data_IF_296445670193
#
_entry.id   IF_296445670193
#
_cell.length_a   1.000
_cell.length_b   1.000
_cell.length_c   1.000
_cell.angle_alpha   90.00
_cell.angle_beta   90.00
_cell.angle_gamma   90.00
#
_symmetry.space_group_name_H-M   'P 1'
#
loop_
_entity.id
_entity.type
_entity.pdbx_description
1 polymer ?
#
# COMPACT_ATOMS: atom_id res chain seq x y z
N UNK A 1 3.36 10.94 -19.10
CA UNK A 1 3.24 11.52 -17.90
C UNK A 1 1.76 11.31 -17.91
N UNK A 2 0.81 10.54 -16.80
CA UNK A 2 -0.63 10.22 -16.79
C UNK A 2 -0.85 12.07 -16.42
N UNK A 3 -1.74 12.59 -16.87
CA UNK A 3 -2.41 13.93 -16.24
C UNK A 3 -4.06 13.36 -15.78
N UNK A 4 -3.97 13.95 -14.54
CA UNK A 4 -5.43 14.25 -13.68
C UNK A 4 -6.17 14.39 -14.80
N UNK A 5 -6.10 14.92 -16.07
CA UNK A 5 -7.55 15.23 -16.39
C UNK A 5 -8.32 13.55 -17.46
N UNK A 6 -7.14 12.66 -17.28
CA UNK A 6 -7.40 11.61 -17.88
C UNK A 6 -7.73 10.56 -16.86
N UNK A 7 -7.72 10.90 -15.98
CA UNK A 7 -7.79 9.91 -15.00
C UNK A 7 -9.84 9.47 -14.34
N UNK A 8 -9.70 8.23 -14.27
CA UNK A 8 -10.93 7.44 -14.38
C UNK A 8 -11.28 7.28 -12.73
N UNK A 9 -12.61 7.57 -12.18
CA UNK A 9 -12.63 7.69 -11.27
C UNK A 9 -14.45 6.81 -11.18
N UNK A 10 -14.21 5.72 -9.91
CA UNK A 10 -15.50 4.93 -9.40
C UNK A 10 -15.43 5.41 -8.48
N UNK A 11 -16.85 5.76 -7.78
CA UNK A 11 -16.91 6.45 -6.23
C UNK A 11 -18.14 5.70 -6.01
N UNK A 12 -18.26 4.76 -4.99
CA UNK A 12 -19.40 4.19 -4.54
C UNK A 12 -19.96 4.67 -3.29
N UNK A 13 -20.75 5.81 -3.49
CA UNK A 13 -21.28 7.00 -2.16
C UNK A 13 -22.57 6.81 -2.26
N UNK A 14 -23.62 5.98 -1.39
CA UNK A 14 -25.15 6.73 -0.95
C UNK A 14 -25.45 7.91 -1.01
N UNK A 15 -24.44 8.83 -0.26
CA UNK A 15 -25.51 10.24 0.00
C UNK A 15 -24.94 10.73 -1.18
N UNK A 16 -26.30 11.41 -2.07
CA UNK A 16 -26.19 12.37 -3.13
C UNK A 16 -25.43 13.41 -2.82
N UNK A 17 -25.46 14.19 -1.89
CA UNK A 17 -24.79 15.38 -1.21
C UNK A 17 -23.52 14.77 -1.31
N UNK A 18 -22.76 13.77 -0.44
CA UNK A 18 -21.51 13.14 -0.15
C UNK A 18 -21.08 13.27 -1.59
N UNK A 19 -21.56 12.83 -2.29
CA UNK A 19 -21.43 12.46 -3.45
C UNK A 19 -20.93 13.93 -4.43
N UNK A 20 -22.09 14.26 -4.55
CA UNK A 20 -21.79 16.30 -5.19
C UNK A 20 -20.77 16.69 -4.20
N UNK A 21 -20.26 17.14 -2.85
CA UNK A 21 -18.85 17.50 -2.50
C UNK A 21 -18.10 16.64 -3.38
N UNK A 22 -17.63 15.09 -3.13
CA UNK A 22 -16.33 15.08 -3.71
C UNK A 22 -16.09 15.04 -5.56
N UNK A 23 -17.35 15.10 -6.10
CA UNK A 23 -17.35 15.30 -7.71
C UNK A 23 -16.99 17.09 -7.64
N UNK A 24 -16.96 17.73 -7.10
CA UNK A 24 -16.62 18.96 -7.11
C UNK A 24 -15.09 19.16 -6.78
N UNK A 25 -14.58 18.35 -5.45
CA UNK A 25 -12.97 18.64 -4.96
C UNK A 25 -12.32 18.06 -5.99
N UNK A 26 -13.28 16.42 -6.62
CA UNK A 26 -12.40 16.30 -8.02
C UNK A 26 -12.17 16.78 -9.17
N UNK A 27 -13.19 17.65 -10.01
CA UNK A 27 -13.32 18.98 -10.92
C UNK A 27 -12.34 19.92 -10.52
N UNK A 28 -12.07 20.54 -8.85
CA UNK A 28 -11.26 21.61 -8.99
C UNK A 28 -9.73 21.19 -8.60
N UNK A 29 -9.32 19.58 -9.32
CA UNK A 29 -8.28 19.21 -9.48
C UNK A 29 -8.15 18.55 -10.95
N UNK A 30 -8.97 18.62 -11.81
CA UNK A 30 -9.08 18.65 -13.13
C UNK A 30 -9.47 17.48 -13.15
N UNK A 31 -9.98 16.51 -12.76
CA UNK A 31 -10.31 15.20 -12.59
C UNK A 31 -12.03 15.29 -13.56
N UNK A 32 -12.53 15.02 -14.67
CA UNK A 32 -13.84 15.46 -15.08
C UNK A 32 -14.63 14.00 -14.92
N UNK A 33 -13.98 12.86 -15.75
CA UNK A 33 -14.51 11.69 -15.33
C UNK A 33 -14.49 11.06 -14.00
N UNK A 34 -16.02 10.66 -13.94
CA UNK A 34 -16.12 10.08 -12.69
C UNK A 34 -17.50 9.07 -12.87
N UNK A 35 -17.88 8.55 -12.55
CA UNK A 35 -18.86 7.49 -11.87
C UNK A 35 -19.47 7.13 -11.17
N UNK A 36 -20.71 7.18 -10.66
CA UNK A 36 -21.20 7.52 -8.77
C UNK A 36 -22.00 5.84 -9.04
N UNK A 37 -21.82 5.25 -7.88
CA UNK A 37 -22.26 4.31 -7.65
C UNK A 37 -23.21 4.16 -6.57
N UNK A 38 -24.30 3.93 -5.68
CA UNK A 38 -25.56 3.96 -4.48
C UNK A 38 -24.61 2.74 -3.45
N UNK A 39 -24.55 1.57 -4.41
CA UNK A 39 -24.22 0.34 -3.86
C UNK A 39 -22.78 -0.35 -3.82
N UNK A 40 -22.58 -1.11 -3.30
CA UNK A 40 -21.07 -1.85 -3.66
C UNK A 40 -21.34 -2.87 -4.78
N UNK A 41 -22.13 -3.38 -4.96
CA UNK A 41 -22.67 -4.56 -5.81
C UNK A 41 -22.62 -3.77 -7.23
N UNK A 42 -23.08 -2.48 -7.69
CA UNK A 42 -23.52 -1.97 -8.55
C UNK A 42 -21.83 -1.79 -8.92
N UNK A 43 -20.84 -0.92 -8.15
CA UNK A 43 -19.63 -0.34 -8.26
C UNK A 43 -19.06 -2.02 -8.85
N UNK A 44 -19.11 -2.75 -7.82
CA UNK A 44 -18.37 -4.00 -8.60
C UNK A 44 -18.69 -4.54 -9.99
N UNK A 45 -19.77 -4.41 -10.36
CA UNK A 45 -20.13 -5.11 -11.30
C UNK A 45 -19.82 -3.78 -12.26
N UNK A 46 -19.53 -2.79 -12.19
CA UNK A 46 -19.15 -1.85 -13.36
C UNK A 46 -17.71 -2.41 -13.58
N UNK A 47 -16.68 -1.98 -12.26
CA UNK A 47 -15.53 -2.39 -12.19
C UNK A 47 -14.63 -3.39 -13.84
N UNK A 48 -15.62 -4.52 -13.09
CA UNK A 48 -15.72 -6.01 -13.55
C UNK A 48 -15.72 -5.95 -15.38
N UNK A 49 -16.22 -4.82 -15.70
CA UNK A 49 -16.37 -4.32 -17.25
C UNK A 49 -16.11 -3.63 -17.85
N UNK A 50 -15.69 -2.21 -17.29
CA UNK A 50 -15.00 -0.96 -17.41
C UNK A 50 -13.77 -0.90 -16.22
N UNK A 51 -12.41 -0.98 -16.89
CA UNK A 51 -11.94 -0.52 -15.66
C UNK A 51 -11.44 0.99 -15.76
N UNK A 52 -11.94 1.48 -14.61
CA UNK A 52 -11.25 2.75 -13.90
C UNK A 52 -10.17 2.72 -13.58
N UNK A 53 -9.35 4.03 -13.33
CA UNK A 53 -7.66 3.82 -12.76
C UNK A 53 -8.04 3.74 -11.12
N UNK A 54 -8.56 4.30 -10.63
CA UNK A 54 -9.04 4.06 -9.17
C UNK A 54 -10.28 4.18 -8.68
N UNK A 55 -10.57 3.72 -7.62
CA UNK A 55 -11.93 3.21 -6.77
C UNK A 55 -11.91 4.38 -5.79
N UNK A 56 -13.39 4.77 -5.39
CA UNK A 56 -13.28 5.81 -4.09
C UNK A 56 -14.27 5.17 -3.50
N UNK A 57 -14.63 4.75 -2.08
CA UNK A 57 -15.55 4.00 -1.69
C UNK A 57 -15.65 4.93 0.37
N UNK A 58 -16.93 4.83 0.12
CA UNK A 58 -17.79 5.32 1.81
C UNK A 58 -17.70 3.95 2.67
N UNK A 59 -17.20 4.45 3.67
CA UNK A 59 -17.14 2.73 4.58
C UNK A 59 -18.29 2.26 4.56
N UNK A 60 -19.65 2.75 5.22
CA UNK A 60 -21.02 1.78 4.41
C UNK A 60 -21.55 2.14 3.41
N UNK A 61 -21.78 1.26 2.78
CA UNK A 61 -22.57 1.28 1.61
C UNK A 61 -23.85 0.25 2.00
N UNK A 62 -25.07 0.01 1.80
CA UNK A 62 -26.50 0.12 1.90
C UNK A 62 -26.03 -1.52 2.23
N UNK A 63 -25.64 -1.76 1.11
CA UNK A 63 -25.51 -3.63 0.65
C UNK A 63 -24.50 -4.48 1.36
N UNK A 64 -23.28 -3.52 1.24
CA UNK A 64 -21.72 -4.07 2.09
C UNK A 64 -21.18 -2.63 2.50
N UNK A 65 -20.11 -3.25 3.28
CA UNK A 65 -18.54 -2.45 3.73
C UNK A 65 -18.06 -2.25 2.63
N UNK A 66 -16.57 -1.02 2.56
CA UNK A 66 -15.59 -0.91 2.42
C UNK A 66 -14.94 -1.91 2.37
N UNK A 67 -14.92 -2.54 3.64
CA UNK A 67 -13.98 -3.45 3.74
C UNK A 67 -14.30 -5.28 2.79
N UNK A 68 -15.45 -5.22 3.30
CA UNK A 68 -16.00 -6.56 2.15
C UNK A 68 -15.70 -6.28 0.63
N UNK A 69 -16.18 -5.08 0.63
CA UNK A 69 -15.86 -4.50 -1.37
C UNK A 69 -14.16 -4.66 -1.68
N UNK A 70 -12.99 -3.96 -1.01
CA UNK A 70 -11.51 -4.52 -1.38
C UNK A 70 -11.42 -5.80 -1.04
N UNK A 71 -11.24 -6.81 0.12
CA UNK A 71 -11.39 -8.15 0.00
C UNK A 71 -11.94 -9.01 -1.23
N UNK A 72 -13.17 -8.33 -1.84
CA UNK A 72 -13.55 -8.66 -3.33
C UNK A 72 -13.26 -8.56 -3.90
N UNK A 73 -12.18 -7.11 -4.46
CA UNK A 73 -11.48 -7.02 -5.34
C UNK A 73 -10.42 -7.71 -5.69
N UNK A 74 -9.66 -8.38 -4.06
CA UNK A 74 -8.19 -8.27 -4.13
C UNK A 74 -8.51 -10.15 -4.36
N UNK A 75 -9.43 -10.71 -4.03
CA UNK A 75 -9.64 -11.81 -4.51
C UNK A 75 -9.50 -12.10 -6.09
N UNK A 76 -10.56 -11.21 -7.02
CA UNK A 76 -10.14 -11.13 -8.54
C UNK A 76 -9.30 -10.80 -9.08
N UNK A 77 -8.04 -11.37 -10.05
CA UNK A 77 -7.13 -11.40 -10.47
C UNK A 77 -7.00 -10.01 -11.27
N UNK A 78 -8.03 -9.99 -11.82
CA UNK A 78 -8.17 -8.25 -13.15
C UNK A 78 -8.47 -7.30 -11.97
N UNK A 79 -8.67 -7.59 -10.87
CA UNK A 79 -9.33 -6.28 -9.65
C UNK A 79 -8.42 -5.85 -8.49
N UNK A 80 -7.17 -7.06 -8.67
CA UNK A 80 -6.16 -7.06 -7.44
C UNK A 80 -5.80 -5.99 -7.16
N UNK A 81 -4.88 -5.38 -8.15
CA UNK A 81 -4.17 -4.42 -8.39
C UNK A 81 -4.68 -2.74 -8.58
N UNK A 82 -6.16 -2.71 -8.73
CA UNK A 82 -6.37 -1.66 -8.69
C UNK A 82 -6.54 -0.72 -7.24
N UNK A 83 -6.28 0.44 -7.22
CA UNK A 83 -5.91 1.57 -6.39
C UNK A 83 -7.75 1.78 -5.52
N UNK A 84 -7.75 1.55 -4.65
CA UNK A 84 -8.89 1.68 -3.77
C UNK A 84 -8.61 2.77 -2.62
N UNK A 85 -9.28 3.94 -2.30
CA UNK A 85 -9.37 5.38 -1.83
C UNK A 85 -10.61 4.85 -0.76
N UNK A 86 -10.40 4.76 0.65
CA UNK A 86 -11.31 4.90 1.44
C UNK A 86 -11.82 6.58 1.69
N UNK A 87 -12.87 6.61 1.26
CA UNK A 87 -13.78 8.28 2.24
C UNK A 87 -14.23 7.98 3.03
N UNK A 88 -13.86 8.46 4.93
CA UNK A 88 -14.76 8.14 6.08
C UNK A 88 -14.60 8.95 7.09
N UNK A 89 -15.26 9.38 7.68
CA UNK A 89 -15.26 9.77 9.06
C UNK A 89 -15.11 8.58 10.44
N UNK A 90 -14.64 7.10 9.83
CA UNK A 90 -14.50 5.96 10.66
C UNK A 90 -13.01 6.22 10.80
N UNK A 91 -12.89 6.34 11.58
CA UNK A 91 -11.73 6.09 13.01
C UNK A 91 -10.86 5.29 13.88
N UNK A 92 -12.08 4.46 13.84
CA UNK A 92 -11.68 3.16 14.71
C UNK A 92 -10.51 1.42 13.95
N UNK A 93 -9.03 2.04 14.20
CA UNK A 93 -8.42 1.48 13.99
C UNK A 93 -9.10 -0.54 13.71
N UNK A 94 -9.79 -1.37 14.62
CA UNK A 94 -10.11 -2.30 14.17
C UNK A 94 -10.69 -2.50 13.00
N UNK A 95 -11.33 -1.61 12.34
CA UNK A 95 -12.19 -1.61 11.29
C UNK A 95 -11.11 -1.37 10.29
N UNK A 96 -9.84 -0.20 10.32
CA UNK A 96 -9.60 0.27 9.34
C UNK A 96 -7.94 -0.57 8.92
N UNK A 97 -7.13 -1.33 9.79
CA UNK A 97 -6.31 -1.69 9.88
C UNK A 97 -6.69 -3.04 9.14
N UNK A 98 -7.64 -3.62 8.75
CA UNK A 98 -7.86 -5.15 7.77
C UNK A 98 -8.01 -4.64 6.51
N UNK A 99 -8.20 -3.02 6.66
CA UNK A 99 -8.38 -2.74 4.91
C UNK A 99 -6.73 -2.57 4.18
N UNK A 100 -6.22 -1.45 4.98
CA UNK A 100 -4.84 -1.31 5.20
C UNK A 100 -4.21 -2.19 4.73
N UNK A 101 -4.33 -3.55 5.42
CA UNK A 101 -3.30 -4.80 5.27
C UNK A 101 -3.85 -5.52 4.42
N UNK A 102 -5.39 -5.09 3.49
CA UNK A 102 -5.72 -5.51 1.99
C UNK A 102 -5.13 -4.80 0.87
N UNK A 103 -4.23 -3.51 1.58
CA UNK A 103 -3.68 -2.74 0.58
C UNK A 103 -4.69 -1.42 0.12
N UNK A 104 -4.97 -1.39 0.84
CA UNK A 104 -5.98 0.24 0.88
C UNK A 104 -4.84 1.48 0.22
N UNK A 105 -5.06 2.11 -0.55
CA UNK A 105 -4.58 3.34 -1.21
C UNK A 105 -4.16 4.25 -0.65
N UNK A 106 -5.58 4.51 -0.06
CA UNK A 106 -4.99 6.11 0.66
C UNK A 106 -6.42 6.09 1.65
N UNK A 107 -6.67 6.94 2.69
CA UNK A 107 -7.82 7.48 3.56
C UNK A 107 -8.08 8.83 3.76
N UNK A 108 -9.20 8.94 3.18
CA UNK A 108 -9.86 10.51 2.78
C UNK A 108 -10.60 10.98 4.32
N UNK A 109 -10.37 11.60 4.95
CA UNK A 109 -10.88 11.53 6.02
C UNK A 109 -12.07 12.45 5.73
N UNK A 110 -13.53 12.60 6.40
CA UNK A 110 -14.77 13.05 6.23
C UNK A 110 -14.75 13.77 8.01
N UNK A 111 -15.13 15.59 8.11
CA UNK A 111 -14.49 15.97 6.15
C UNK A 111 -13.25 16.40 5.67
N UNK A 112 -12.53 16.65 4.66
CA UNK A 112 -11.57 16.98 3.71
C UNK A 112 -11.55 18.13 2.93
N UNK A 113 -10.26 18.34 3.24
CA UNK A 113 -10.04 19.68 2.19
C UNK A 113 -9.99 18.83 0.65
N UNK A 114 -9.02 20.18 0.21
CA UNK A 114 -8.64 20.12 -1.47
C UNK A 114 -7.37 19.80 -1.12
N UNK A 115 -6.34 19.90 0.05
CA UNK A 115 -4.73 19.41 0.36
C UNK A 115 -4.80 18.35 0.60
N UNK A 116 -5.84 17.64 1.44
CA UNK A 116 -5.40 16.23 1.78
C UNK A 116 -6.07 15.30 0.08
N UNK A 117 -7.43 15.79 -0.33
CA UNK A 117 -7.14 14.96 -1.79
C UNK A 117 -6.17 14.82 -2.59
N UNK A 118 -5.30 16.22 -2.81
CA UNK A 118 -4.61 16.20 -3.85
C UNK A 118 -3.48 15.38 -3.30
N UNK A 119 -3.34 15.32 -2.17
CA UNK A 119 -2.13 14.27 -1.90
C UNK A 119 -2.75 12.74 -1.92
N UNK A 120 -3.43 12.58 -1.75
CA UNK A 120 -4.11 10.83 -2.17
C UNK A 120 -4.60 10.73 -3.56
N UNK A 121 -4.56 11.81 -4.28
CA UNK A 121 -4.73 11.67 -6.01
C UNK A 121 -3.46 11.65 -6.71
N UNK A 122 -2.60 12.19 -6.00
CA UNK A 122 -1.12 12.38 -6.12
C UNK A 122 -0.08 11.48 -6.13
N UNK A 123 -0.50 10.49 -4.66
CA UNK A 123 -0.40 9.22 -4.50
C UNK A 123 -0.41 8.11 -5.53
N UNK A 124 -1.74 7.90 -5.56
CA UNK A 124 -2.61 7.40 -6.66
C UNK A 124 -1.83 7.41 -7.98
N UNK A 125 -1.60 8.63 -8.38
CA UNK A 125 -1.19 9.03 -10.04
C UNK A 125 -0.19 8.57 -9.97
N UNK A 126 0.94 8.54 -8.67
CA UNK A 126 2.22 7.91 -8.65
C UNK A 126 2.59 6.29 -8.46
N UNK A 127 1.67 6.18 -7.84
CA UNK A 127 1.24 4.55 -8.10
C UNK A 127 1.06 3.57 -9.67
N UNK A 128 -0.12 4.77 -10.17
CA UNK A 128 -0.10 4.17 -11.59
C UNK A 128 0.70 4.78 -13.07
N UNK A 129 1.67 5.72 -12.68
CA UNK A 129 2.69 6.02 -13.39
C UNK A 129 3.71 4.95 -13.47
N UNK A 130 3.94 4.53 -12.10
CA UNK A 130 4.75 3.34 -12.15
C UNK A 130 4.53 2.22 -13.15
N UNK A 131 3.35 2.01 -13.58
CA UNK A 131 3.04 1.49 -14.64
C UNK A 131 3.28 1.91 -16.17
N UNK A 132 3.61 3.09 -16.32
CA UNK A 132 4.01 3.48 -17.49
C UNK A 132 5.26 3.50 -17.71
N UNK A 133 6.68 3.16 -17.87
CA UNK A 133 7.30 2.91 -18.51
C UNK A 133 8.39 4.32 -17.87
N UNK A 134 8.73 4.18 -16.31
CA UNK A 134 9.98 5.14 -15.85
C UNK A 134 11.23 4.21 -15.65
N UNK A 135 11.83 4.05 -16.79
CA UNK A 135 13.54 3.44 -17.10
C UNK A 135 13.93 4.32 -16.42
N UNK A 136 14.03 5.60 -15.85
CA UNK A 136 14.93 6.56 -15.15
C UNK A 136 14.85 6.74 -13.62
N UNK A 137 15.08 4.90 -14.40
CA UNK A 137 16.83 4.53 -12.53
C UNK A 137 17.76 4.23 -13.14
N UNK A 138 19.09 4.93 -12.91
CA UNK A 138 20.25 4.44 -12.86
C UNK A 138 20.44 3.16 -12.33
N UNK A 139 19.78 2.32 -11.48
CA UNK A 139 19.61 1.21 -10.50
C UNK A 139 19.11 -0.23 -11.51
N UNK A 140 20.05 -0.63 -11.62
CA UNK A 140 19.45 -1.87 -11.92
C UNK A 140 18.81 -2.81 -10.71
N UNK A 141 16.98 -3.09 -10.69
CA UNK A 141 16.99 -3.84 -9.59
C UNK A 141 16.80 -5.11 -9.51
N UNK A 142 16.75 -5.60 -11.14
CA UNK A 142 16.37 -6.91 -11.47
C UNK A 142 17.39 -8.04 -10.68
N UNK A 143 18.49 -7.50 -10.03
CA UNK A 143 19.39 -8.85 -9.48
C UNK A 143 19.54 -8.61 -7.60
N UNK A 144 18.63 -7.48 -7.33
CA UNK A 144 18.95 -7.67 -6.27
C UNK A 144 17.68 -8.87 -5.35
N UNK A 145 18.01 -9.64 -4.76
CA UNK A 145 17.06 -10.18 -3.30
C UNK A 145 16.95 -9.24 -2.39
N UNK A 146 15.46 -9.48 -2.87
CA UNK A 146 14.48 -8.95 -1.42
C UNK A 146 13.92 -9.90 -0.83
N UNK A 147 13.74 -9.75 0.69
CA UNK A 147 13.08 -10.44 1.60
C UNK A 147 11.34 -9.82 1.62
N UNK A 148 10.37 -9.93 1.52
CA UNK A 148 8.93 -9.74 2.28
C UNK A 148 8.38 -10.43 3.70
N UNK A 149 8.43 -10.05 3.99
CA UNK A 149 7.76 -10.62 5.88
C UNK A 149 6.95 -9.64 6.50
N UNK A 150 5.26 -10.51 6.16
CA UNK A 150 4.01 -10.05 6.36
C UNK A 150 2.97 -10.95 6.48
N UNK A 151 2.55 -11.18 8.08
CA UNK A 151 1.49 -12.25 8.05
C UNK A 151 0.32 -12.49 7.40
N UNK A 152 -0.24 -11.18 6.42
CA UNK A 152 -0.91 -11.16 5.74
C UNK A 152 -0.59 -11.50 4.30
N UNK A 153 -1.85 -12.15 3.68
CA UNK A 153 -1.52 -12.94 2.43
C UNK A 153 -1.85 -11.47 1.53
N UNK A 154 -2.37 -10.96 1.61
CA UNK A 154 -2.84 -9.66 0.68
C UNK A 154 -1.82 -8.59 0.74
N UNK A 155 -1.22 -8.12 1.79
CA UNK A 155 -0.22 -7.35 2.25
C UNK A 155 1.05 -7.75 0.91
N UNK A 156 1.64 -8.93 1.86
CA UNK A 156 2.45 -9.25 1.07
C UNK A 156 2.66 -9.38 -0.64
N UNK A 157 1.14 -10.10 -1.03
CA UNK A 157 0.93 -9.84 -2.65
C UNK A 157 0.88 -8.78 -3.17
N UNK A 158 0.48 -7.71 -2.27
CA UNK A 158 0.27 -6.15 -2.79
C UNK A 158 1.44 -5.57 -2.75
N UNK A 159 2.42 -5.93 -1.75
CA UNK A 159 4.02 -5.20 -1.38
C UNK A 159 4.52 -5.82 -2.68
N UNK A 160 4.96 -7.39 -2.99
CA UNK A 160 5.30 -8.14 -4.26
C UNK A 160 5.15 -7.33 -5.51
N UNK A 161 3.61 -6.81 -5.81
CA UNK A 161 3.14 -6.40 -6.74
C UNK A 161 3.94 -4.86 -7.34
N UNK A 162 3.98 -3.99 -5.85
CA UNK A 162 4.70 -2.77 -6.29
C UNK A 162 6.63 -3.21 -6.78
N UNK A 163 6.77 -4.42 -5.99
CA UNK A 163 8.50 -4.56 -6.08
C UNK A 163 8.42 -4.70 -7.12
N UNK A 164 7.80 -5.79 -7.97
CA UNK A 164 7.64 -5.88 -9.66
C UNK A 164 7.32 -5.18 -10.79
N UNK A 165 6.94 -3.93 -10.26
CA UNK A 165 6.65 -2.74 -11.05
C UNK A 165 8.26 -2.17 -11.00
N UNK A 166 8.54 -1.72 -9.73
CA UNK A 166 9.45 -0.99 -9.48
C UNK A 166 10.96 -1.90 -10.41
N UNK A 167 10.85 -3.37 -11.06
CA UNK A 167 11.84 -3.89 -11.80
C UNK A 167 12.47 -5.32 -10.78
N UNK A 168 11.69 -5.04 -9.47
CA UNK A 168 12.56 -6.42 -8.46
C UNK A 168 11.98 -7.37 -9.51
N UNK A 169 12.59 -8.57 -9.29
CA UNK A 169 12.62 -9.99 -10.19
C UNK A 169 12.50 -10.69 -9.23
N UNK A 170 14.00 -10.76 -7.63
CA UNK A 170 13.82 -11.80 -7.00
C UNK A 170 13.46 -11.51 -5.98
N UNK A 171 12.11 -12.02 -5.83
CA UNK A 171 11.39 -11.51 -4.41
C UNK A 171 11.00 -12.97 -3.60
N UNK A 172 11.56 -12.92 -2.40
CA UNK A 172 11.37 -14.06 -1.16
C UNK A 172 10.36 -13.78 -0.26
N UNK A 173 9.13 -14.28 -0.38
CA UNK A 173 8.51 -14.28 0.80
C UNK A 173 8.42 -14.86 2.35
N UNK A 174 8.02 -14.48 3.35
CA UNK A 174 7.72 -15.13 4.63
C UNK A 174 6.58 -15.06 5.08
N UNK A 175 5.86 -15.69 6.64
CA UNK A 175 4.87 -15.14 6.44
C UNK A 175 4.80 -14.95 8.45
N UNK A 176 5.64 -14.81 8.61
CA UNK A 176 6.61 -14.68 10.11
C UNK A 176 7.98 -14.63 10.20
N UNK A 177 8.08 -13.52 11.13
CA UNK A 177 9.83 -13.60 11.49
C UNK A 177 10.53 -14.92 11.80
N UNK A 178 9.62 -15.69 12.41
CA UNK A 178 10.31 -16.65 12.88
C UNK A 178 10.38 -18.25 11.41
N UNK A 179 10.06 -17.93 10.67
CA UNK A 179 9.84 -18.42 9.23
C UNK A 179 11.28 -17.92 8.24
N UNK A 180 11.28 -16.18 8.54
CA UNK A 180 11.97 -15.45 7.62
C UNK A 180 13.53 -15.92 8.48
N UNK A 181 13.80 -16.26 9.38
CA UNK A 181 15.01 -16.89 10.10
C UNK A 181 15.84 -17.75 9.15
N UNK A 182 15.42 -18.74 9.17
CA UNK A 182 16.18 -19.67 8.37
C UNK A 182 16.34 -19.31 6.39
N UNK A 183 15.77 -18.74 6.23
CA UNK A 183 15.83 -18.02 4.79
C UNK A 183 16.77 -16.97 4.73
N UNK A 184 17.16 -16.05 5.86
CA UNK A 184 17.82 -15.14 6.27
C UNK A 184 19.23 -16.12 6.61
N UNK A 185 19.96 -17.13 7.04
CA UNK A 185 20.44 -17.57 7.33
C UNK A 185 21.63 -18.41 5.83
N UNK A 186 19.91 -18.78 4.76
CA UNK A 186 20.56 -19.59 3.81
C UNK A 186 20.89 -18.40 2.65
N UNK A 187 19.97 -17.42 2.62
CA UNK A 187 20.44 -16.35 1.26
C UNK A 187 21.05 -15.10 1.71
N UNK A 188 21.48 -14.40 1.15
CA UNK A 188 21.92 -13.36 1.22
C UNK A 188 20.75 -12.34 0.56
N UNK A 189 20.09 -11.62 1.63
CA UNK A 189 19.44 -10.20 1.06
C UNK A 189 19.93 -8.95 0.82
N UNK A 190 19.59 -8.07 -0.14
CA UNK A 190 19.79 -6.79 -0.53
C UNK A 190 18.73 -5.68 0.18
N UNK A 191 17.79 -6.99 0.21
CA UNK A 191 17.03 -5.89 1.43
C UNK A 191 15.73 -6.42 2.18
N UNK A 192 15.28 -6.48 3.66
CA UNK A 192 14.28 -6.59 4.11
C UNK A 192 13.04 -5.67 4.09
N UNK A 193 12.23 -6.15 3.74
CA UNK A 193 11.03 -5.49 4.17
C UNK A 193 10.40 -6.36 4.88
N UNK A 194 9.57 -5.82 6.62
CA UNK A 194 8.94 -6.40 7.17
C UNK A 194 7.89 -5.91 7.72
N UNK A 195 6.56 -6.64 8.23
CA UNK A 195 5.95 -5.82 8.86
C UNK A 195 6.49 -5.97 10.48
N UNK A 196 5.81 -5.00 11.12
CA UNK A 196 5.75 -4.49 12.51
C UNK A 196 5.10 -5.69 13.46
N UNK A 197 4.00 -6.08 13.50
CA UNK A 197 2.63 -7.06 13.87
C UNK A 197 2.85 -8.07 13.36
N UNK A 198 3.65 -9.21 13.79
CA UNK A 198 3.53 -10.37 13.39
C UNK A 198 3.10 -11.65 14.37
N UNK A 199 2.63 -12.99 13.93
CA UNK A 199 2.85 -13.78 14.88
C UNK A 199 4.34 -14.20 15.14
N UNK A 200 4.61 -15.10 16.48
CA UNK A 200 5.78 -15.89 16.93
C UNK A 200 6.40 -15.03 16.76
N UNK A 201 7.10 -14.53 15.92
CA UNK A 201 8.34 -13.15 16.05
C UNK A 201 8.00 -11.94 15.06
N UNK A 202 7.88 -10.74 15.98
CA UNK A 202 7.49 -9.74 15.49
C UNK A 202 8.58 -8.74 14.30
N UNK A 203 7.64 -8.16 14.18
CA UNK A 203 9.26 -7.39 13.12
C UNK A 203 10.46 -6.54 13.89
N UNK A 204 10.26 -6.86 15.23
CA UNK A 204 11.27 -5.73 15.69
C UNK A 204 11.78 -6.91 16.29
N UNK A 205 11.41 -8.31 17.24
CA UNK A 205 12.55 -9.23 17.23
C UNK A 205 13.16 -9.87 15.83
N UNK A 206 12.70 -9.56 14.57
CA UNK A 206 13.81 -10.44 13.58
C UNK A 206 14.30 -8.91 13.38
N UNK A 207 13.98 -7.92 12.95
CA UNK A 207 15.07 -6.96 13.14
C UNK A 207 16.21 -6.93 13.69
N UNK A 208 16.07 -7.44 15.31
CA UNK A 208 17.43 -7.33 16.39
C UNK A 208 18.14 -9.22 16.53
N UNK A 209 17.23 -10.00 15.34
CA UNK A 209 17.65 -11.38 15.01
C UNK A 209 18.77 -10.76 13.81
N UNK A 210 18.40 -9.72 12.92
CA UNK A 210 19.05 -9.75 11.93
C UNK A 210 20.18 -8.82 12.26
N UNK A 211 20.57 -8.00 13.16
CA UNK A 211 21.25 -6.81 13.67
C UNK A 211 22.12 -8.02 14.58
N UNK A 212 22.02 -8.62 15.50
CA UNK A 212 22.86 -9.44 16.28
C UNK A 212 23.30 -10.76 16.18
N UNK A 213 22.74 -11.80 15.17
CA UNK A 213 22.99 -13.23 15.00
C UNK A 213 22.67 -13.41 13.52
N UNK A 214 22.77 -12.71 12.66
CA UNK A 214 22.85 -13.43 11.45
C UNK A 214 23.79 -12.98 10.81
N UNK A 215 24.66 -13.61 9.46
CA UNK A 215 26.01 -12.68 8.97
C UNK A 215 25.62 -11.97 8.21
N UNK A 216 24.19 -11.14 8.24
CA UNK A 216 23.67 -9.87 6.82
C UNK A 216 23.64 -8.82 8.36
N UNK A 217 24.24 -8.58 9.25
CA UNK A 217 23.79 -7.51 9.99
C UNK A 217 23.91 -6.01 9.16
N UNK A 218 24.06 -5.55 8.51
CA UNK A 218 23.96 -4.18 7.74
C UNK A 218 23.26 -4.34 6.67
N UNK A 219 22.32 -5.56 6.48
CA UNK A 219 21.43 -5.47 5.07
C UNK A 219 20.15 -4.48 5.48
N UNK A 220 19.94 -3.37 4.68
CA UNK A 220 18.40 -2.64 5.10
C UNK A 220 17.52 -3.19 5.19
N UNK A 221 16.85 -3.12 6.40
CA UNK A 221 15.15 -3.26 6.93
C UNK A 221 14.44 -2.18 6.76
N UNK A 222 13.67 -2.46 6.19
CA UNK A 222 12.40 -1.11 5.94
C UNK A 222 11.17 -2.09 6.74
N UNK A 223 10.62 -1.31 7.45
CA UNK A 223 9.42 -1.50 8.75
C UNK A 223 8.27 -1.07 7.36
N UNK A 224 7.29 -1.82 7.23
CA UNK A 224 6.19 -1.46 7.16
C UNK A 224 5.17 -1.86 7.81
N UNK A 225 4.62 -0.56 8.43
CA UNK A 225 3.76 -0.64 9.97
C UNK A 225 1.97 0.46 9.65
N UNK A 226 1.08 -0.40 10.30
CA UNK A 226 -0.17 0.33 10.70
C UNK A 226 0.27 1.37 11.58
N UNK A 227 1.49 0.72 12.41
CA UNK A 227 1.52 1.69 13.88
C UNK A 227 1.72 2.89 14.06
N UNK A 228 0.82 3.66 14.82
CA UNK A 228 0.88 5.06 14.95
C UNK A 228 1.64 5.51 16.46
N UNK A 229 1.76 4.21 17.40
CA UNK A 229 2.13 4.29 18.77
C UNK A 229 3.91 4.97 18.56
N UNK A 230 4.21 6.06 19.08
CA UNK A 230 5.57 6.32 19.10
C UNK A 230 6.64 5.59 19.95
N UNK A 231 6.46 4.79 20.92
CA UNK A 231 6.95 3.83 21.86
C UNK A 231 7.48 3.09 21.67
N UNK A 232 6.37 2.17 20.12
CA UNK A 232 6.71 1.03 19.65
C UNK A 232 7.42 1.29 18.41
N UNK A 233 7.02 2.46 17.67
CA UNK A 233 8.11 3.17 16.30
C UNK A 233 9.64 3.45 17.19
N UNK A 234 9.98 3.87 18.21
CA UNK A 234 10.98 3.91 18.74
C UNK A 234 11.73 2.83 18.97
N UNK A 235 11.23 1.62 19.72
CA UNK A 235 11.73 0.07 19.59
C UNK A 235 12.01 -0.34 18.33
N UNK A 236 11.09 -0.16 16.94
CA UNK A 236 11.30 -0.59 15.62
C UNK A 236 12.83 0.28 15.69
N UNK A 237 13.21 1.25 15.92
CA UNK A 237 14.78 2.04 15.41
C UNK A 237 15.79 1.55 16.12
N UNK A 238 15.43 1.52 17.61
CA UNK A 238 16.49 0.94 18.45
C UNK A 238 17.01 -0.33 18.25
N UNK A 239 15.91 -1.15 17.47
CA UNK A 239 16.34 -2.20 17.30
C UNK A 239 16.99 -2.61 15.80
N UNK A 240 17.42 -1.78 15.09
CA UNK A 240 18.29 -1.59 14.07
C UNK A 240 17.07 -1.72 12.56
N UNK A 241 16.23 -1.31 12.41
CA UNK A 241 15.23 -0.85 11.56
C UNK A 241 16.21 0.27 10.78
N UNK A 242 16.26 0.41 9.15
CA UNK A 242 17.06 1.38 8.33
C UNK A 242 16.09 2.21 8.08
N UNK A 243 14.61 2.04 8.12
CA UNK A 243 13.44 2.81 8.01
C UNK A 243 12.10 2.41 8.28
N UNK A 244 11.27 3.30 8.58
CA UNK A 244 10.08 3.26 8.95
C UNK A 244 9.05 3.77 7.80
N UNK A 245 8.21 2.79 7.51
CA UNK A 245 7.12 3.24 6.55
C UNK A 245 5.83 3.20 6.75
N UNK A 246 4.74 3.92 6.70
CA UNK A 246 3.34 3.88 6.94
C UNK A 246 2.87 2.65 6.33
N UNK A 247 2.07 2.23 6.18
CA UNK A 247 0.32 1.52 5.62
C UNK A 247 -0.26 2.93 5.58
N UNK A 248 -1.16 2.86 4.26
CA UNK A 248 -0.68 2.43 2.77
C UNK A 248 0.37 2.26 2.49
N UNK A 249 0.55 1.72 1.46
CA UNK A 249 2.58 1.19 1.21
C UNK A 249 2.33 1.72 -0.49
N UNK A 250 3.29 3.36 0.16
CA UNK A 250 3.39 4.23 -1.14
C UNK A 250 4.45 4.11 -1.88
N UNK A 251 4.13 4.27 -3.16
CA UNK A 251 5.16 3.82 -3.96
C UNK A 251 6.55 4.68 -4.13
N UNK A 252 6.00 5.90 -4.13
CA UNK A 252 6.96 6.88 -4.04
C UNK A 252 7.77 7.04 -2.30
N UNK A 253 7.14 6.57 -1.69
CA UNK A 253 7.59 6.85 -0.61
C UNK A 253 8.99 5.37 -0.37
N UNK A 254 8.01 4.73 -1.10
CA UNK A 254 9.23 2.97 -1.22
C UNK A 254 10.65 3.45 -2.01
N UNK A 255 10.35 3.78 -3.56
CA UNK A 255 11.07 4.03 -3.89
C UNK A 255 12.13 5.12 -3.43
N UNK A 256 11.86 6.11 -2.64
CA UNK A 256 12.53 6.90 -2.56
C UNK A 256 13.59 6.42 -1.21
N UNK A 257 13.08 5.88 -0.36
CA UNK A 257 14.02 4.99 0.69
C UNK A 257 14.49 4.25 -0.01
N UNK A 258 14.48 3.56 -0.68
CA UNK A 258 15.10 2.43 -1.96
C UNK A 258 16.34 2.91 -2.14
N UNK A 259 16.24 4.27 -2.82
CA UNK A 259 17.02 5.24 -3.32
C UNK A 259 18.24 5.92 -2.41
N UNK A 260 17.37 5.89 -1.23
CA UNK A 260 18.56 6.25 -0.09
C UNK A 260 19.10 5.13 0.48
N UNK A 261 18.45 3.94 0.89
CA UNK A 261 19.36 2.91 1.19
C UNK A 261 20.19 1.90 0.48
N UNK A 262 19.69 1.80 -0.93
CA UNK A 262 20.70 1.14 -1.85
C UNK A 262 21.88 1.76 -2.02
N UNK A 263 21.92 3.15 -2.65
CA UNK A 263 23.02 3.90 -3.14
C UNK A 263 23.66 4.36 -2.15
N UNK A 264 23.82 3.64 -0.94
CA UNK A 264 25.01 3.68 -0.38
C UNK A 264 26.16 2.46 -0.28
N UNK A 265 25.59 1.46 -1.00
CA UNK A 265 26.36 0.46 -1.37
C UNK A 265 27.19 1.10 -2.43
#
# INVERSE_FOLDING_TARGET
>A
MLSTQHLIVALAESSSVQAQIIRQALSELGISRMEVFETGEALLDYIGKYKPDVVMSAFHLPDMTAGQMIFQMRGHPELRDLPFILVSSETNPELIDPMRQAGLMGILPKPFDLSQLRKVINDTMDFLAVNQNDTDSDIDYADLNILVVDDSVMARRHIRTVLERLGFEKITESWSGKDAVPLIDKTLFDLVLTDYNMPLMDGCELASYIRTSSMQSSVPIIMISSEENMEKLAAAEAAGVSAIMGKPFETSAVRQILRTQLAQR
#
